data_IF_070586780716
#
_entry.id   IF_070586780716
#
_cell.length_a   1.000
_cell.length_b   1.000
_cell.length_c   1.000
_cell.angle_alpha   90.00
_cell.angle_beta   90.00
_cell.angle_gamma   90.00
#
_symmetry.space_group_name_H-M   'P 1'
#
loop_
_entity.id
_entity.type
_entity.pdbx_description
1 polymer ?
#
# COMPACT_ATOMS: atom_id res chain seq x y z
N UNK A 1 26.81 21.52 2.80
CA UNK A 1 25.69 20.98 3.16
C UNK A 1 25.18 20.58 1.81
N UNK A 2 25.59 19.61 1.28
CA UNK A 2 24.87 19.52 0.06
C UNK A 2 23.48 19.59 0.14
N UNK A 3 22.94 19.96 -1.11
CA UNK A 3 21.37 20.63 -0.85
C UNK A 3 20.93 19.26 -1.39
N UNK A 4 19.87 18.46 -1.13
CA UNK A 4 19.48 17.25 -1.39
C UNK A 4 18.10 18.73 -1.99
N UNK A 5 17.68 18.18 -3.27
CA UNK A 5 16.90 19.02 -4.07
C UNK A 5 15.31 18.66 -3.86
N UNK A 6 14.66 19.80 -2.94
CA UNK A 6 13.33 19.34 -2.47
C UNK A 6 12.46 18.67 -3.48
N UNK A 7 12.50 18.54 -5.01
CA UNK A 7 11.79 17.44 -5.68
C UNK A 7 12.73 16.84 -6.76
N UNK A 8 12.99 15.11 -6.50
CA UNK A 8 13.70 14.47 -7.11
C UNK A 8 13.15 14.54 -8.76
N UNK A 9 13.83 13.43 -9.59
CA UNK A 9 13.81 13.48 -10.77
C UNK A 9 12.59 13.40 -11.42
N UNK A 10 11.77 12.41 -10.65
CA UNK A 10 10.14 12.55 -11.23
C UNK A 10 9.71 12.84 -9.63
N UNK A 11 8.93 13.91 -9.65
CA UNK A 11 8.17 14.32 -8.93
C UNK A 11 6.89 13.08 -7.99
N UNK A 12 7.48 12.83 -6.42
CA UNK A 12 6.89 12.57 -6.03
C UNK A 12 6.59 13.26 -4.61
N UNK A 13 5.08 13.77 -4.15
CA UNK A 13 4.72 14.84 -3.54
C UNK A 13 3.56 14.13 -2.66
N UNK A 14 3.07 15.21 -1.63
CA UNK A 14 1.68 14.66 -0.92
C UNK A 14 1.85 13.09 -0.85
N UNK A 15 2.73 11.85 0.16
CA UNK A 15 2.15 11.16 0.04
C UNK A 15 1.44 10.94 1.74
N UNK A 16 0.10 10.02 1.29
CA UNK A 16 -0.65 9.79 2.83
C UNK A 16 -0.92 8.43 2.94
N UNK A 17 -1.36 8.01 4.13
CA UNK A 17 -1.39 9.22 5.10
C UNK A 17 -0.48 9.89 5.57
N UNK A 18 -0.17 10.58 6.45
CA UNK A 18 0.71 11.48 7.03
C UNK A 18 0.38 12.20 8.32
N UNK A 19 0.78 11.99 9.49
CA UNK A 19 0.48 12.00 10.85
C UNK A 19 1.15 13.39 10.94
N UNK A 20 0.54 14.63 11.52
CA UNK A 20 1.86 15.96 12.27
C UNK A 20 2.67 15.67 10.60
N UNK A 21 3.06 16.23 9.41
CA UNK A 21 3.86 15.79 8.69
C UNK A 21 5.02 14.61 8.90
N UNK A 22 4.65 13.30 9.27
CA UNK A 22 5.51 12.26 9.35
C UNK A 22 6.30 12.40 11.36
N UNK A 23 6.12 13.46 12.20
CA UNK A 23 6.26 13.36 13.06
C UNK A 23 5.77 12.08 14.13
N UNK A 24 4.26 11.76 13.39
CA UNK A 24 3.87 10.73 14.58
C UNK A 24 3.28 9.57 13.24
N UNK A 25 3.14 8.50 13.94
CA UNK A 25 3.01 7.43 12.98
C UNK A 25 1.37 7.62 12.48
N UNK A 26 1.16 7.22 11.27
CA UNK A 26 -0.10 6.82 11.04
C UNK A 26 -0.08 5.37 11.53
N UNK A 27 -1.54 5.03 11.96
CA UNK A 27 -1.96 3.78 12.52
C UNK A 27 -2.78 2.63 11.91
N UNK A 28 -2.39 1.49 12.22
CA UNK A 28 -3.41 0.33 11.32
C UNK A 28 -3.37 -1.00 12.90
N UNK A 29 -4.36 -1.72 12.39
CA UNK A 29 -3.87 -2.81 13.04
C UNK A 29 -3.58 -4.39 12.17
N UNK A 30 -2.95 -5.32 12.17
CA UNK A 30 -2.54 -6.55 11.54
C UNK A 30 -3.66 -7.26 11.08
N UNK A 31 -3.62 -7.20 9.88
CA UNK A 31 -4.79 -7.51 8.35
C UNK A 31 -5.36 -6.50 7.93
N UNK A 32 -5.21 -5.15 8.77
CA UNK A 32 -5.82 -3.94 7.78
C UNK A 32 -5.22 -3.53 6.59
N UNK A 33 -6.13 -3.17 5.82
CA UNK A 33 -5.91 -2.70 4.45
C UNK A 33 -6.37 -1.08 4.31
N UNK A 34 -5.40 -0.76 3.94
CA UNK A 34 -5.39 0.85 3.52
C UNK A 34 -4.97 1.39 2.31
N UNK A 35 -5.64 2.35 1.64
CA UNK A 35 -4.92 2.89 0.88
C UNK A 35 -3.81 4.27 0.94
N UNK A 36 -2.68 3.59 0.75
CA UNK A 36 -1.53 5.06 0.56
C UNK A 36 -1.76 5.78 -1.08
N UNK A 37 -1.46 7.20 -1.19
CA UNK A 37 -2.01 7.59 -1.92
C UNK A 37 -0.92 8.71 -2.10
N UNK A 38 -0.07 9.31 -3.20
CA UNK A 38 0.64 10.44 -3.66
C UNK A 38 0.09 10.89 -5.16
N UNK A 39 0.89 12.29 -5.16
CA UNK A 39 1.11 13.04 -6.58
C UNK A 39 1.99 12.53 -7.13
N UNK A 40 1.88 12.28 -8.36
CA UNK A 40 2.95 11.41 -9.08
C UNK A 40 2.51 12.26 -10.54
N UNK A 41 3.85 12.88 -10.95
CA UNK A 41 3.62 12.87 -12.47
C UNK A 41 4.99 13.13 -12.58
N UNK A 42 5.66 13.80 -14.50
CA UNK A 42 6.78 14.01 -14.67
C UNK A 42 6.51 15.21 -15.70
N UNK A 43 7.27 16.05 -16.17
CA UNK A 43 7.69 17.09 -17.51
C UNK A 43 7.59 16.56 -18.67
N UNK A 44 6.84 16.71 -19.69
CA UNK A 44 6.81 15.99 -20.84
C UNK A 44 4.70 15.78 -20.63
N UNK A 45 5.38 14.35 -21.88
CA UNK A 45 3.87 14.10 -21.71
C UNK A 45 3.95 12.21 -22.06
N UNK A 46 5.37 11.95 -21.68
CA UNK A 46 5.37 10.43 -21.58
C UNK A 46 4.71 9.92 -20.20
N UNK A 47 4.58 8.55 -20.18
CA UNK A 47 4.26 8.28 -18.76
C UNK A 47 4.73 7.87 -18.10
N UNK A 48 4.37 7.79 -16.93
CA UNK A 48 4.99 7.66 -15.56
C UNK A 48 3.72 6.76 -15.00
N UNK A 49 4.95 5.74 -13.61
CA UNK A 49 4.10 4.84 -12.80
C UNK A 49 5.01 4.87 -11.40
N UNK A 50 3.87 3.95 -10.44
CA UNK A 50 4.74 4.37 -9.27
C UNK A 50 4.44 3.09 -8.51
N UNK A 51 4.76 2.74 -7.03
CA UNK A 51 4.64 2.06 -6.11
C UNK A 51 4.93 2.42 -5.24
N UNK A 52 4.10 1.48 -4.29
CA UNK A 52 4.01 1.90 -2.52
C UNK A 52 5.60 0.79 -2.19
N UNK A 53 6.36 0.74 -1.42
CA UNK A 53 7.16 0.02 -0.56
C UNK A 53 6.90 0.30 0.81
N UNK A 54 6.39 -0.85 1.27
CA UNK A 54 6.03 -1.65 2.75
C UNK A 54 7.07 -1.75 3.31
N UNK A 55 7.64 -1.53 4.54
CA UNK A 55 8.81 -2.35 4.92
C UNK A 55 8.38 -2.33 6.43
N UNK A 56 8.68 -3.87 6.84
CA UNK A 56 8.10 -4.26 7.95
C UNK A 56 9.30 -3.94 9.36
N UNK A 57 8.83 -4.29 10.19
CA UNK A 57 9.71 -4.06 11.47
C UNK A 57 11.41 -4.65 11.24
N UNK A 58 11.24 -5.51 10.65
CA UNK A 58 12.81 -6.32 10.67
C UNK A 58 13.49 -5.48 9.19
N UNK A 59 12.82 -4.63 8.74
CA UNK A 59 13.65 -3.91 7.85
C UNK A 59 13.36 -5.02 6.33
N UNK A 60 12.43 -5.50 5.88
CA UNK A 60 12.17 -6.68 4.66
C UNK A 60 10.81 -5.83 4.04
N UNK A 61 11.33 -5.49 2.81
CA UNK A 61 10.06 -5.04 2.43
C UNK A 61 9.09 -6.28 1.52
N UNK A 62 7.82 -5.30 1.36
CA UNK A 62 6.84 -6.04 1.22
C UNK A 62 6.93 -6.54 -0.40
N UNK A 63 5.43 -7.10 -0.71
CA UNK A 63 5.52 -7.82 -2.05
C UNK A 63 5.44 -6.43 -2.70
N UNK A 64 5.20 -6.57 -4.38
CA UNK A 64 5.13 -5.51 -5.11
C UNK A 64 3.86 -5.11 -5.30
N UNK A 65 3.94 -4.06 -4.90
CA UNK A 65 2.56 -3.08 -4.77
C UNK A 65 1.87 -1.91 -6.12
N UNK A 66 1.78 -2.27 -7.52
CA UNK A 66 2.06 -1.30 -8.33
C UNK A 66 0.60 -0.22 -7.58
N UNK A 67 0.71 1.22 -7.95
CA UNK A 67 -0.14 2.21 -7.74
C UNK A 67 -0.91 2.86 -8.80
N UNK A 68 -2.27 2.75 -9.48
CA UNK A 68 -3.17 3.35 -10.65
C UNK A 68 -3.25 4.97 -10.04
N UNK A 69 -3.51 5.51 -11.17
CA UNK A 69 -4.16 6.62 -10.96
C UNK A 69 -5.63 6.51 -10.38
N UNK A 70 -5.92 7.90 -9.49
CA UNK A 70 -7.22 6.99 -8.74
C UNK A 70 -8.55 7.78 -9.36
N UNK A 71 -8.07 9.18 -10.27
CA UNK A 71 -9.08 9.80 -11.40
C UNK A 71 -8.20 10.12 -12.48
N UNK A 72 -8.76 10.20 -13.85
CA UNK A 72 -8.17 10.42 -14.61
C UNK A 72 -7.61 12.09 -14.52
N UNK A 73 -6.27 12.40 -15.22
CA UNK A 73 -6.06 13.83 -15.06
C UNK A 73 -5.82 14.59 -13.53
N UNK A 74 -5.52 13.53 -12.58
CA UNK A 74 -5.58 14.28 -11.43
C UNK A 74 -4.10 13.94 -10.76
N UNK A 75 -3.43 13.44 -11.64
CA UNK A 75 -2.05 12.79 -10.99
C UNK A 75 -2.05 12.40 -9.80
N UNK A 76 -3.06 11.91 -8.99
CA UNK A 76 -3.24 11.42 -7.79
C UNK A 76 -3.41 9.63 -7.89
N UNK A 77 -1.83 9.32 -7.13
CA UNK A 77 -2.07 7.89 -7.41
C UNK A 77 -2.22 6.88 -6.29
N UNK A 78 -2.78 5.69 -5.95
CA UNK A 78 -2.58 4.93 -4.73
C UNK A 78 -2.68 3.74 -5.03
N UNK A 79 -2.52 2.85 -4.01
CA UNK A 79 -2.53 1.41 -3.81
C UNK A 79 -2.64 1.17 -2.15
N UNK A 80 -3.59 -0.30 -2.82
CA UNK A 80 -4.19 -0.66 -1.25
C UNK A 80 -2.55 -2.07 -0.65
N UNK A 81 -2.45 -1.29 0.92
CA UNK A 81 -1.39 -2.30 1.61
C UNK A 81 -2.03 -3.09 3.16
N UNK A 82 -1.25 -3.89 3.13
CA UNK A 82 -1.62 -4.58 4.87
C UNK A 82 -0.78 -4.97 5.45
N UNK A 83 -0.61 -4.69 6.89
CA UNK A 83 0.57 -5.15 7.44
C UNK A 83 0.46 -6.26 7.81
N UNK A 84 1.34 -7.07 8.01
CA UNK A 84 0.96 -8.36 8.91
C UNK A 84 1.53 -8.97 10.18
N UNK A 85 1.96 -7.86 10.27
CA UNK A 85 2.17 -8.09 12.56
C UNK A 85 2.49 -7.07 12.79
N UNK A 86 2.38 -6.76 13.91
CA UNK A 86 2.45 -6.05 14.94
C UNK A 86 3.82 -5.32 14.92
N UNK A 87 4.06 -3.69 15.50
CA UNK A 87 5.46 -2.72 15.24
C UNK A 87 5.16 -1.80 14.68
N UNK A 88 6.55 -1.43 14.41
CA UNK A 88 7.34 -0.12 13.74
C UNK A 88 7.23 -0.40 12.52
N UNK A 89 6.84 -0.19 11.56
CA UNK A 89 6.83 -0.51 10.11
C UNK A 89 6.93 1.42 9.59
N UNK A 90 7.54 1.14 7.88
CA UNK A 90 7.50 2.49 7.08
C UNK A 90 6.76 2.04 6.05
N UNK A 91 6.62 3.09 5.29
CA UNK A 91 5.99 3.16 3.79
C UNK A 91 7.09 4.36 2.91
N UNK A 92 6.85 4.51 1.51
CA UNK A 92 7.34 5.45 0.59
C UNK A 92 6.67 5.06 -0.49
N UNK A 93 6.98 5.78 -1.32
CA UNK A 93 6.08 5.77 -2.58
C UNK A 93 7.76 6.25 -3.70
N UNK A 94 7.68 4.80 -4.34
CA UNK A 94 8.59 5.04 -5.62
C UNK A 94 7.91 5.54 -6.60
N UNK A 95 8.20 6.08 -7.55
CA UNK A 95 7.77 6.89 -9.31
C UNK A 95 9.18 6.84 -10.01
N UNK A 96 8.53 6.39 -11.22
CA UNK A 96 9.59 5.94 -12.32
C UNK A 96 8.65 6.98 -13.79
N UNK A 97 9.91 6.92 -14.69
CA UNK A 97 9.49 7.19 -16.16
C UNK A 97 9.15 5.78 -16.72
N UNK A 98 8.15 5.71 -17.17
CA UNK A 98 7.37 4.35 -18.21
C UNK A 98 8.05 4.53 -19.40
N UNK A 99 8.98 3.93 -19.90
CA UNK A 99 9.25 4.42 -21.24
C UNK A 99 8.91 3.02 -22.47
N UNK A 100 7.91 1.73 -21.39
CA UNK A 100 7.73 1.62 -22.10
C UNK A 100 6.01 1.46 -22.28
N UNK A 101 5.01 1.80 -21.44
CA UNK A 101 4.07 2.28 -22.02
C UNK A 101 4.32 3.33 -22.72
N UNK A 102 4.61 4.07 -22.75
CA UNK A 102 5.09 5.90 -23.62
C UNK A 102 5.12 5.19 -25.28
N UNK A 103 6.28 4.22 -25.24
CA UNK A 103 6.34 3.77 -26.83
C UNK A 103 5.03 2.97 -27.10
N UNK A 104 4.70 1.93 -26.19
CA UNK A 104 3.17 1.28 -27.03
C UNK A 104 2.34 2.25 -27.18
N UNK A 105 1.82 3.21 -26.41
CA UNK A 105 0.91 4.10 -26.96
C UNK A 105 1.47 4.99 -28.57
N UNK A 106 2.53 5.05 -28.56
CA UNK A 106 3.23 5.64 -30.22
C UNK A 106 3.15 4.71 -31.12
N UNK A 107 3.76 3.59 -31.29
CA UNK A 107 3.45 2.48 -31.87
C UNK A 107 2.20 1.71 -32.62
N UNK A 108 0.99 1.66 -31.45
CA UNK A 108 -0.03 1.95 -31.53
C UNK A 108 -0.82 2.55 -32.56
N UNK A 109 -0.02 4.17 -32.64
CA UNK A 109 -0.81 4.93 -33.45
C UNK A 109 0.48 5.28 -34.85
N UNK A 110 1.21 4.91 -34.98
CA UNK A 110 2.11 5.07 -35.95
C UNK A 110 2.08 4.06 -36.75
N UNK A 111 2.73 2.86 -36.31
CA UNK A 111 2.17 1.51 -37.13
C UNK A 111 1.38 1.14 -37.85
N UNK A 112 -0.15 1.49 -37.63
CA UNK A 112 -0.93 1.38 -38.54
C UNK A 112 -1.15 2.53 -39.57
N UNK A 113 -0.73 3.35 -39.70
CA UNK A 113 -0.22 4.62 -40.20
C UNK A 113 0.98 4.42 -40.71
N UNK A 114 2.17 3.76 -40.78
CA UNK A 114 2.59 3.42 -42.31
C UNK A 114 4.06 4.62 -41.36
N UNK A 115 4.04 5.18 -40.63
CA UNK A 115 4.75 6.13 -40.06
C UNK A 115 5.89 6.31 -39.22
N UNK A 116 7.01 6.04 -39.79
CA UNK A 116 8.58 5.68 -38.98
C UNK A 116 8.71 4.00 -38.85
N UNK A 117 8.17 3.49 -39.34
CA UNK A 117 7.97 2.13 -38.74
C UNK A 117 8.85 1.45 -38.36
N UNK A 118 9.91 0.76 -39.29
CA UNK A 118 11.41 0.58 -38.84
C UNK A 118 11.62 1.60 -37.66
N UNK A 119 11.82 2.91 -37.36
CA UNK A 119 12.62 3.56 -36.34
C UNK A 119 11.43 2.82 -35.11
N UNK A 120 10.41 3.27 -35.25
CA UNK A 120 9.63 2.54 -34.19
C UNK A 120 9.52 1.31 -33.52
N UNK A 121 9.88 0.45 -34.56
CA UNK A 121 9.48 -1.26 -34.06
C UNK A 121 11.04 -1.27 -33.33
N UNK A 122 12.50 -0.66 -34.07
CA UNK A 122 13.76 -0.83 -33.45
C UNK A 122 13.48 0.20 -32.04
N UNK A 123 13.19 0.82 -31.50
CA UNK A 123 13.75 1.67 -30.48
C UNK A 123 12.57 0.52 -29.30
N UNK A 124 11.41 -0.18 -29.87
CA UNK A 124 10.63 -1.04 -29.34
C UNK A 124 11.60 -2.17 -28.36
N UNK A 125 12.34 -2.81 -29.74
CA UNK A 125 13.18 -3.27 -29.58
C UNK A 125 14.47 -3.42 -28.15
N UNK A 126 14.75 -2.11 -28.24
CA UNK A 126 15.87 -1.76 -27.20
C UNK A 126 15.50 -1.83 -25.69
N UNK A 127 14.38 -1.13 -25.78
CA UNK A 127 13.28 -0.79 -24.64
C UNK A 127 12.73 -2.27 -24.42
N UNK A 128 12.47 -3.30 -24.94
CA UNK A 128 12.39 -4.76 -24.95
C UNK A 128 13.77 -5.58 -24.00
N UNK A 129 14.91 -5.46 -24.76
CA UNK A 129 16.08 -5.84 -24.41
C UNK A 129 16.50 -5.12 -23.07
N UNK A 130 16.22 -3.78 -23.08
CA UNK A 130 16.49 -3.49 -21.45
C UNK A 130 16.04 -4.23 -20.14
N UNK A 131 14.60 -4.26 -20.39
CA UNK A 131 13.34 -4.45 -19.75
C UNK A 131 14.02 -6.23 -19.27
N UNK A 132 14.27 -6.88 -20.25
CA UNK A 132 14.69 -8.26 -20.15
C UNK A 132 15.65 -8.38 -19.26
N UNK A 133 16.89 -7.47 -19.37
CA UNK A 133 17.84 -7.57 -18.16
C UNK A 133 17.80 -7.33 -16.92
N UNK A 134 16.29 -6.61 -16.60
CA UNK A 134 15.84 -6.23 -15.18
C UNK A 134 15.10 -7.64 -14.71
N UNK A 135 14.43 -8.94 -15.65
CA UNK A 135 13.73 -9.77 -15.23
C UNK A 135 14.98 -10.82 -14.68
N UNK A 136 14.09 -11.46 -13.93
CA UNK A 136 14.80 -12.83 -13.06
C UNK A 136 14.92 -13.88 -14.43
N UNK A 137 16.01 -14.98 -14.48
CA UNK A 137 15.80 -15.89 -15.43
C UNK A 137 14.81 -17.16 -15.39
N UNK A 138 13.98 -17.39 -16.77
CA UNK A 138 12.76 -18.08 -16.98
C UNK A 138 12.26 -17.47 -18.16
N UNK A 139 11.05 -18.24 -18.26
CA UNK A 139 10.18 -18.16 -19.43
C UNK A 139 9.59 -16.86 -19.84
N UNK A 140 9.56 -16.33 -18.30
CA UNK A 140 8.96 -14.57 -18.99
C UNK A 140 10.30 -13.60 -19.58
N UNK A 141 11.91 -13.50 -18.94
CA UNK A 141 12.68 -13.07 -19.45
C UNK A 141 12.68 -13.98 -21.02
N UNK A 142 12.84 -14.98 -21.55
CA UNK A 142 12.66 -15.08 -22.61
C UNK A 142 11.66 -14.85 -23.56
N UNK A 143 10.63 -15.05 -23.09
CA UNK A 143 9.69 -14.45 -23.91
C UNK A 143 9.82 -13.11 -24.44
N UNK A 144 10.08 -12.07 -23.19
CA UNK A 144 10.52 -10.68 -23.53
C UNK A 144 11.49 -10.36 -24.49
N UNK A 145 12.69 -11.03 -24.55
CA UNK A 145 13.91 -11.39 -25.54
C UNK A 145 13.31 -11.70 -26.85
N UNK A 146 12.60 -12.62 -27.15
CA UNK A 146 12.15 -13.21 -28.22
C UNK A 146 11.17 -12.00 -28.90
N UNK A 147 10.27 -11.54 -27.94
CA UNK A 147 9.80 -10.41 -28.23
C UNK A 147 10.59 -9.19 -28.91
N UNK A 148 11.62 -8.69 -28.72
CA UNK A 148 12.72 -7.89 -28.87
C UNK A 148 13.35 -8.13 -30.07
N UNK A 149 13.88 -9.57 -30.43
CA UNK A 149 14.55 -9.84 -31.72
C UNK A 149 13.03 -9.95 -32.57
N UNK A 150 12.44 -10.40 -32.49
CA UNK A 150 10.71 -10.06 -33.36
C UNK A 150 10.12 -9.25 -33.75
N UNK A 151 10.75 -8.10 -32.88
CA UNK A 151 10.80 -5.98 -33.38
C UNK A 151 11.29 -6.36 -34.22
N UNK A 152 12.47 -6.82 -34.23
CA UNK A 152 13.68 -6.06 -35.36
C UNK A 152 13.86 -7.08 -36.63
N UNK A 153 12.92 -7.63 -36.58
CA UNK A 153 12.99 -9.13 -37.92
C UNK A 153 12.44 -8.08 -38.85
N UNK A 154 12.78 -7.63 -39.69
CA UNK A 154 12.91 -7.49 -41.44
C UNK A 154 11.92 -7.93 -41.94
N UNK A 155 11.86 -9.66 -41.90
CA UNK A 155 11.63 -10.49 -42.58
C UNK A 155 9.82 -10.64 -42.70
N UNK A 156 9.67 -10.15 -41.56
CA UNK A 156 8.23 -10.08 -41.06
C UNK A 156 7.28 -8.79 -41.20
N UNK A 157 5.84 -9.05 -41.74
CA UNK A 157 5.17 -8.21 -41.90
C UNK A 157 5.29 -7.23 -40.40
N UNK A 158 5.12 -5.97 -40.27
CA UNK A 158 5.44 -4.94 -39.66
C UNK A 158 4.34 -4.93 -38.38
N UNK A 159 3.36 -5.10 -38.75
CA UNK A 159 2.12 -5.53 -37.82
C UNK A 159 2.34 -7.06 -36.70
N UNK A 160 2.88 -7.90 -37.64
CA UNK A 160 3.37 -9.05 -36.33
C UNK A 160 3.92 -8.91 -35.76
N UNK A 161 5.38 -8.07 -36.33
CA UNK A 161 6.50 -7.60 -34.96
C UNK A 161 6.09 -6.95 -34.27
N UNK A 162 4.95 -6.01 -34.15
CA UNK A 162 4.62 -5.23 -33.45
C UNK A 162 3.50 -6.14 -32.25
N UNK A 163 2.89 -7.40 -33.13
CA UNK A 163 1.85 -8.06 -32.14
C UNK A 163 2.96 -9.05 -31.10
N UNK A 164 4.05 -9.12 -31.46
CA UNK A 164 4.76 -10.04 -30.89
C UNK A 164 5.04 -9.35 -29.32
N UNK A 165 5.49 -7.95 -29.50
CA UNK A 165 5.50 -7.38 -28.04
C UNK A 165 4.27 -6.42 -27.03
N UNK A 166 3.22 -7.00 -27.84
CA UNK A 166 1.92 -6.91 -26.72
C UNK A 166 0.94 -8.46 -26.74
N UNK A 167 1.98 -9.25 -26.68
CA UNK A 167 1.27 -10.32 -25.88
C UNK A 167 1.13 -10.26 -24.38
N UNK A 168 -0.07 -11.37 -23.76
CA UNK A 168 -0.32 -11.60 -22.26
C UNK A 168 1.01 -11.68 -21.82
N UNK A 169 1.61 -12.78 -22.40
CA UNK A 169 2.96 -13.24 -21.70
C UNK A 169 4.34 -11.84 -21.39
N UNK A 170 4.46 -10.79 -22.27
CA UNK A 170 4.88 -10.06 -22.23
C UNK A 170 4.37 -9.23 -21.15
N UNK A 171 3.22 -9.01 -21.27
CA UNK A 171 2.36 -8.43 -20.38
C UNK A 171 2.36 -8.84 -18.77
N UNK A 172 2.14 -9.68 -18.55
CA UNK A 172 2.84 -10.06 -17.03
C UNK A 172 4.04 -10.19 -16.89
N UNK A 173 5.09 -10.10 -17.50
CA UNK A 173 6.00 -9.78 -17.20
C UNK A 173 6.42 -8.11 -16.82
N UNK A 174 5.80 -7.27 -17.77
CA UNK A 174 6.03 -6.22 -17.80
C UNK A 174 5.27 -5.37 -16.34
N UNK A 175 3.51 -6.16 -16.07
CA UNK A 175 2.68 -6.16 -14.55
C UNK A 175 3.98 -6.27 -13.81
N UNK A 176 4.84 -7.35 -13.51
CA UNK A 176 5.26 -7.47 -12.19
C UNK A 176 7.23 -7.52 -12.29
N UNK A 177 7.43 -6.74 -13.25
CA UNK A 177 8.68 -6.37 -13.63
C UNK A 177 8.89 -4.99 -14.73
N UNK A 178 8.52 -4.04 -14.29
CA UNK A 178 8.64 -2.75 -15.56
C UNK A 178 9.62 -2.54 -15.87
N UNK A 179 10.22 -2.12 -17.16
CA UNK A 179 11.20 -0.79 -17.19
C UNK A 179 11.32 -0.02 -16.29
N UNK A 180 12.21 0.05 -15.05
CA UNK A 180 11.63 1.83 -14.25
C UNK A 180 13.20 3.05 -14.24
N UNK A 181 12.83 3.76 -15.27
CA UNK A 181 13.72 4.72 -15.39
C UNK A 181 13.88 6.00 -14.48
N UNK A 182 14.81 6.51 -14.21
CA UNK A 182 14.61 7.13 -13.35
C UNK A 182 13.91 7.40 -11.89
N UNK A 183 14.03 6.22 -10.82
CA UNK A 183 13.58 6.03 -10.01
C UNK A 183 13.77 6.86 -8.90
N UNK A 184 12.67 7.56 -8.33
CA UNK A 184 12.54 8.57 -7.37
C UNK A 184 12.02 8.04 -6.35
N UNK A 185 12.31 8.14 -5.05
CA UNK A 185 11.56 7.69 -4.00
C UNK A 185 11.13 9.41 -3.01
N UNK A 186 9.57 9.07 -2.68
CA UNK A 186 9.14 9.91 -1.46
C UNK A 186 10.69 9.95 -0.15
N UNK A 187 10.22 10.52 0.71
CA UNK A 187 9.76 10.78 2.08
C UNK A 187 9.67 8.85 2.78
N UNK A 188 10.56 8.23 3.88
CA UNK A 188 10.26 7.33 4.33
C UNK A 188 9.13 7.90 5.63
N UNK A 189 7.34 7.25 5.03
CA UNK A 189 6.76 7.71 6.90
C UNK A 189 6.70 6.78 7.79
N UNK A 190 6.59 7.07 8.80
CA UNK A 190 6.26 5.59 9.81
C UNK A 190 4.52 5.39 10.09
N UNK A 191 4.99 4.03 10.30
CA UNK A 191 3.26 3.45 10.42
C UNK A 191 3.50 2.47 11.59
N UNK A 192 2.60 2.56 12.68
CA UNK A 192 2.42 2.03 13.61
C UNK A 192 1.15 0.70 13.27
N UNK A 193 1.56 -0.42 13.49
CA UNK A 193 1.17 -1.70 13.47
C UNK A 193 0.55 -2.36 14.79
N UNK A 194 -0.79 -2.25 15.44
CA UNK A 194 -1.14 -2.43 16.53
C UNK A 194 -2.04 -3.95 16.48
N UNK A 195 -2.05 -4.67 17.76
CA UNK A 195 -3.45 -5.75 17.70
C UNK A 195 -4.43 -5.44 17.27
N UNK A 196 -5.31 -6.54 16.83
CA UNK A 196 -6.65 -6.28 16.04
C UNK A 196 -7.55 -5.85 17.16
N UNK A 197 -7.65 -5.87 18.70
CA UNK A 197 -8.55 -5.41 19.03
C UNK A 197 -8.12 -4.41 19.65
N UNK A 198 -7.17 -3.31 19.23
CA UNK A 198 -7.05 -2.14 18.89
C UNK A 198 -7.79 -1.61 18.08
N UNK A 199 -8.57 -2.27 16.85
CA UNK A 199 -9.68 -1.69 16.36
C UNK A 199 -10.71 -2.39 16.49
N UNK A 200 -10.63 -3.56 16.86
CA UNK A 200 -12.08 -4.10 16.74
C UNK A 200 -12.44 -4.83 18.04
N UNK A 201 -13.37 -4.81 18.89
CA UNK A 201 -14.28 -5.88 19.96
C UNK A 201 -15.34 -5.11 20.57
N UNK A 202 -15.92 -5.76 20.75
CA UNK A 202 -16.90 -5.39 22.10
C UNK A 202 -17.17 -5.33 23.71
N UNK A 203 -17.24 -4.13 23.61
CA UNK A 203 -16.85 -3.65 24.76
C UNK A 203 -18.05 -3.36 26.12
N UNK A 204 -17.82 -4.36 27.54
CA UNK A 204 -19.61 -4.35 28.37
C UNK A 204 -18.65 -3.81 29.78
N UNK A 205 -19.44 -2.43 30.11
CA UNK A 205 -19.36 -2.20 30.99
C UNK A 205 -19.86 -2.33 32.74
N UNK A 206 -19.53 -2.64 33.34
CA UNK A 206 -20.47 -3.03 34.41
C UNK A 206 -20.15 -2.72 35.97
N UNK A 207 -20.71 -2.55 37.21
CA UNK A 207 -20.12 -2.46 38.41
C UNK A 207 -20.44 -3.91 39.61
N UNK A 208 -19.02 -4.38 39.22
CA UNK A 208 -18.96 -5.37 40.29
C UNK A 208 -19.92 -5.33 41.70
N UNK A 209 -19.35 -3.92 42.11
CA UNK A 209 -20.29 -3.66 43.72
C UNK A 209 -21.80 -3.96 43.37
N UNK A 210 -22.31 -4.10 42.21
CA UNK A 210 -23.84 -4.27 42.54
C UNK A 210 -24.28 -5.50 42.07
N UNK A 211 -23.56 -6.46 41.61
CA UNK A 211 -23.57 -8.07 41.47
C UNK A 211 -23.53 -8.65 43.45
N UNK A 212 -23.95 -8.49 43.86
CA UNK A 212 -23.96 -8.45 45.13
C UNK A 212 -25.01 -10.21 45.62
N UNK A 213 -25.34 -10.49 46.64
CA UNK A 213 -26.20 -11.54 46.89
C UNK A 213 -26.83 -10.76 48.06
N UNK A 214 -28.24 -11.41 48.41
CA UNK A 214 -29.24 -11.22 49.43
C UNK A 214 -28.71 -10.54 50.39
N UNK A 215 -27.99 -10.89 51.01
CA UNK A 215 -27.44 -11.03 52.19
C UNK A 215 -25.88 -10.13 52.32
N UNK A 216 -25.35 -9.85 51.28
CA UNK A 216 -24.17 -8.97 50.84
C UNK A 216 -24.40 -8.04 50.03
N UNK A 217 -25.21 -7.31 49.96
CA UNK A 217 -25.54 -6.21 48.97
C UNK A 217 -24.26 -5.66 48.08
N UNK A 218 -23.32 -5.33 48.89
CA UNK A 218 -22.10 -4.92 48.03
C UNK A 218 -21.66 -6.28 47.40
N UNK A 219 -21.33 -6.25 46.09
CA UNK A 219 -20.70 -7.50 45.52
C UNK A 219 -19.06 -7.35 45.43
N UNK A 220 -18.66 -8.87 45.39
CA UNK A 220 -17.07 -9.05 46.32
C UNK A 220 -16.65 -9.01 44.32
N UNK A 221 -15.72 -9.54 44.01
CA UNK A 221 -15.03 -10.30 42.40
C UNK A 221 -15.84 -11.29 42.34
N UNK A 222 -15.87 -11.88 43.65
CA UNK A 222 -16.27 -13.80 43.33
C UNK A 222 -17.60 -13.56 42.81
N UNK A 223 -18.67 -12.64 43.89
CA UNK A 223 -19.95 -12.31 43.07
C UNK A 223 -20.27 -12.11 41.69
N UNK A 224 -19.53 -10.88 41.12
CA UNK A 224 -19.56 -10.19 40.22
C UNK A 224 -18.62 -11.12 38.56
N UNK A 225 -18.04 -12.31 39.50
CA UNK A 225 -17.71 -13.34 38.09
C UNK A 225 -18.70 -14.45 37.80
N UNK A 226 -19.88 -14.01 38.17
CA UNK A 226 -21.34 -15.02 37.93
C UNK A 226 -21.83 -13.73 36.87
N UNK A 227 -21.40 -12.87 36.76
CA UNK A 227 -21.92 -12.57 35.27
C UNK A 227 -21.01 -12.42 34.05
N UNK A 228 -19.88 -12.86 34.04
CA UNK A 228 -18.87 -13.13 33.30
C UNK A 228 -19.26 -13.85 31.70
N UNK A 229 -20.27 -14.91 32.30
CA UNK A 229 -20.85 -15.93 31.52
C UNK A 229 -21.86 -15.34 30.76
N UNK A 230 -22.50 -14.59 31.16
CA UNK A 230 -24.15 -13.76 30.91
C UNK A 230 -23.31 -12.81 29.45
N UNK A 231 -22.17 -12.01 30.21
CA UNK A 231 -21.53 -11.09 28.96
C UNK A 231 -20.94 -11.85 28.18
N UNK A 232 -20.18 -13.04 28.27
CA UNK A 232 -19.96 -13.96 26.95
C UNK A 232 -20.32 -14.05 25.60
N UNK A 233 -21.96 -14.65 26.65
CA UNK A 233 -23.22 -14.85 26.03
C UNK A 233 -23.58 -14.15 24.91
N UNK A 234 -23.52 -12.64 25.11
CA UNK A 234 -23.89 -11.51 24.29
C UNK A 234 -22.95 -11.16 23.46
N UNK A 235 -21.75 -11.69 23.00
CA UNK A 235 -20.41 -11.59 22.57
C UNK A 235 -19.86 -10.72 22.46
N UNK A 236 -19.39 -9.89 23.94
CA UNK A 236 -18.54 -9.37 24.29
C UNK A 236 -17.31 -9.97 24.28
N UNK A 237 -15.60 -8.55 24.01
CA UNK A 237 -14.72 -9.38 24.15
C UNK A 237 -14.16 -8.81 25.16
N UNK A 238 -14.31 -7.57 25.79
CA UNK A 238 -13.66 -6.56 26.92
C UNK A 238 -14.44 -5.95 27.81
N UNK A 239 -14.35 -6.51 29.26
CA UNK A 239 -15.20 -6.11 30.21
C UNK A 239 -14.50 -4.59 30.53
N UNK A 240 -15.05 -3.85 30.71
CA UNK A 240 -14.34 -2.33 31.23
C UNK A 240 -15.06 -1.99 32.76
N UNK A 241 -14.14 -2.01 33.76
CA UNK A 241 -14.59 -2.03 35.10
C UNK A 241 -14.81 -0.57 35.61
N UNK A 242 -15.55 0.15 35.94
CA UNK A 242 -14.97 1.19 37.06
C UNK A 242 -14.21 0.94 37.85
N UNK A 243 -13.57 2.80 38.51
CA UNK A 243 -12.58 1.93 39.34
C UNK A 243 -12.48 1.39 40.61
N UNK A 244 -11.81 0.50 40.62
CA UNK A 244 -11.81 -0.84 42.08
C UNK A 244 -11.18 -0.37 43.47
N UNK A 245 -10.86 0.38 43.08
CA UNK A 245 -9.95 1.09 44.50
C UNK A 245 -10.64 1.48 45.71
N UNK A 246 -10.19 2.01 47.04
CA UNK A 246 -11.28 1.91 47.97
C UNK A 246 -11.60 4.10 47.41
N UNK A 247 -13.04 4.04 48.36
CA UNK A 247 -13.72 5.33 47.91
C UNK A 247 -13.59 6.38 49.11
N UNK A 248 -13.06 7.76 48.88
CA UNK A 248 -12.88 8.36 49.92
C UNK A 248 -14.16 8.62 50.09
N UNK A 249 -14.36 9.68 51.75
CA UNK A 249 -15.28 9.64 52.63
C UNK A 249 -15.73 11.12 52.64
N UNK A 250 -14.64 12.41 52.83
CA UNK A 250 -14.40 13.74 52.50
C UNK A 250 -15.49 14.23 50.98
N UNK A 251 -16.01 15.12 51.75
CA UNK A 251 -17.32 15.50 49.69
C UNK A 251 -17.82 13.88 48.98
N UNK A 252 -17.95 12.70 49.86
CA UNK A 252 -18.76 11.64 49.08
C UNK A 252 -19.63 11.96 48.24
N UNK A 253 -20.32 12.42 47.43
CA UNK A 253 -21.78 12.60 46.31
C UNK A 253 -22.42 11.11 47.42
N UNK A 254 -23.88 11.65 47.17
CA UNK A 254 -24.70 10.88 47.71
C UNK A 254 -24.94 10.05 46.57
N UNK A 255 -26.83 9.63 46.46
CA UNK A 255 -27.54 8.96 45.36
C UNK A 255 -28.15 10.25 44.31
N UNK A 256 -28.02 9.76 43.24
CA UNK A 256 -28.34 10.89 42.42
C UNK A 256 -27.90 12.04 42.38
N UNK A 257 -26.05 11.67 43.05
CA UNK A 257 -25.13 12.92 42.36
C UNK A 257 -25.50 14.39 43.41
N UNK A 258 -25.93 14.00 45.13
CA UNK A 258 -26.34 14.69 45.90
C UNK A 258 -24.92 15.43 46.71
#
# INVERSE_FOLDING_TARGET
MSSIPAIGRIPVRDVHPAVECGRRPAKAVVGETFEVTATVFREGHDAVAANVVLTDPEGQHGPWTPMRELAPGSDRWGAEVTPTCEGHWTYRVEAWSDPVATWRRTARIKIPAGIDTGLVLEEGGDLHEKLAAGVPEGPGRAAVLAAAQMLRDDSLPVATRLAAALTPEVDAVLARHPLREFVTASQTLPLLVERERALYGAWYEFFPRSEGTQDQPHGTFRTAARRLPAIAAMGFDVVYLPPIHPIGTTFRKGRNNT
#
